data_IF_131995775171
#
_entry.id   IF_131995775171
#
_cell.length_a   1.000
_cell.length_b   1.000
_cell.length_c   1.000
_cell.angle_alpha   90.00
_cell.angle_beta   90.00
_cell.angle_gamma   90.00
#
_symmetry.space_group_name_H-M   'P 1'
#
loop_
_entity.id
_entity.type
_entity.pdbx_description
1 polymer ?
#
# COMPACT_ATOMS: atom_id res chain seq x y z
N UNK A 1 5.24 -15.44 2.62
CA UNK A 1 5.49 -14.04 2.79
C UNK A 1 6.98 -13.26 2.67
N UNK A 2 7.47 -12.11 2.27
CA UNK A 2 8.93 -11.95 2.67
C UNK A 2 8.97 -11.38 4.59
N UNK A 3 7.85 -11.14 5.28
CA UNK A 3 8.21 -11.11 6.68
C UNK A 3 8.58 -11.98 7.27
N UNK A 4 7.59 -13.56 7.39
CA UNK A 4 8.37 -14.33 8.14
C UNK A 4 9.41 -15.44 7.58
N UNK A 5 9.19 -14.72 6.06
CA UNK A 5 10.72 -15.82 5.51
C UNK A 5 11.78 -15.40 5.46
N UNK A 6 11.90 -14.02 6.29
CA UNK A 6 13.22 -13.36 6.75
C UNK A 6 13.26 -13.51 7.72
N UNK A 7 12.28 -13.43 9.01
CA UNK A 7 12.22 -14.03 10.76
C UNK A 7 12.71 -15.41 10.51
N UNK A 8 12.45 -16.38 10.08
CA UNK A 8 12.72 -17.67 9.70
C UNK A 8 14.14 -18.13 9.37
N UNK A 9 14.60 -16.96 8.38
CA UNK A 9 16.15 -17.23 7.98
C UNK A 9 16.77 -16.17 9.07
N UNK A 10 16.82 -15.38 9.67
CA UNK A 10 17.74 -14.76 10.70
C UNK A 10 17.64 -15.81 12.08
N UNK A 11 16.88 -16.32 11.86
CA UNK A 11 16.54 -17.64 13.54
C UNK A 11 17.77 -18.88 12.90
N UNK A 12 17.56 -19.02 11.71
CA UNK A 12 17.93 -20.82 11.62
C UNK A 12 19.37 -20.25 10.64
N UNK A 13 19.29 -19.47 9.98
CA UNK A 13 20.10 -19.56 8.07
C UNK A 13 21.35 -18.55 8.54
N UNK A 14 21.12 -16.75 9.38
CA UNK A 14 21.99 -15.94 8.98
C UNK A 14 23.01 -15.78 10.13
N UNK A 15 24.16 -15.63 10.02
CA UNK A 15 24.95 -14.72 10.89
C UNK A 15 24.75 -13.53 11.85
N UNK A 16 24.72 -13.42 13.38
CA UNK A 16 24.62 -12.30 13.63
C UNK A 16 25.30 -11.06 12.54
N UNK A 17 24.10 -9.81 12.69
CA UNK A 17 24.49 -9.03 11.53
C UNK A 17 24.84 -9.13 10.53
N UNK A 18 24.06 -9.98 9.55
CA UNK A 18 24.63 -10.62 7.98
C UNK A 18 23.87 -9.30 7.21
N UNK A 19 24.33 -9.41 6.37
CA UNK A 19 24.07 -7.87 5.24
C UNK A 19 22.42 -8.54 4.69
N UNK A 20 21.38 -7.78 4.77
CA UNK A 20 20.18 -8.01 3.52
C UNK A 20 20.00 -7.07 2.55
N UNK A 21 19.90 -7.56 2.03
CA UNK A 21 19.35 -7.07 0.18
C UNK A 21 17.35 -7.75 0.35
N UNK A 22 16.84 -6.65 0.27
CA UNK A 22 16.96 -5.16 0.34
C UNK A 22 17.21 -4.93 1.70
N UNK A 23 17.96 -3.86 2.25
CA UNK A 23 18.45 -3.09 3.08
C UNK A 23 17.09 -2.80 4.22
N UNK A 24 16.16 -1.82 3.47
CA UNK A 24 14.96 -1.42 3.69
C UNK A 24 13.62 -1.22 3.03
N UNK A 25 12.24 -1.03 3.11
CA UNK A 25 11.19 -0.79 2.54
C UNK A 25 10.48 0.66 3.21
N UNK A 26 9.78 1.40 2.40
CA UNK A 26 8.79 2.21 2.64
C UNK A 26 7.47 2.06 1.63
N UNK A 27 6.55 1.69 2.48
CA UNK A 27 5.48 1.98 2.01
C UNK A 27 4.88 2.85 2.38
N UNK A 28 4.33 3.88 0.92
CA UNK A 28 3.78 4.77 0.59
C UNK A 28 2.00 4.47 0.45
N UNK A 29 1.19 5.63 0.85
CA UNK A 29 0.11 5.81 0.38
C UNK A 29 -0.33 7.01 -0.69
N UNK A 30 -1.65 6.86 -0.94
CA UNK A 30 -2.13 7.93 -1.50
C UNK A 30 -3.66 8.33 -1.63
N UNK A 31 -4.13 9.22 -1.08
CA UNK A 31 -5.62 9.80 -1.21
C UNK A 31 -6.12 9.65 -2.51
N UNK A 32 -7.07 9.07 -3.49
CA UNK A 32 -7.69 9.04 -4.57
C UNK A 32 -8.90 8.93 -4.80
N UNK A 33 -9.60 9.30 -5.56
CA UNK A 33 -11.07 9.27 -6.11
C UNK A 33 -11.01 8.65 -7.47
N UNK A 34 -11.67 8.21 -7.88
CA UNK A 34 -11.78 7.53 -9.11
C UNK A 34 -13.11 6.59 -9.16
N UNK A 35 -14.23 6.69 -9.89
CA UNK A 35 -15.01 6.03 -10.09
C UNK A 35 -14.94 5.06 -10.79
N UNK A 36 -14.09 4.81 -11.39
CA UNK A 36 -13.36 2.73 -11.97
C UNK A 36 -13.05 2.33 -10.67
N UNK A 37 -12.11 2.89 -9.61
CA UNK A 37 -12.14 2.13 -8.49
C UNK A 37 -13.34 2.09 -7.10
N UNK A 38 -13.52 2.85 -7.30
CA UNK A 38 -15.39 2.72 -6.60
C UNK A 38 -16.21 1.45 -7.23
N UNK A 39 -15.71 1.16 -8.71
CA UNK A 39 -17.01 0.21 -9.05
C UNK A 39 -16.09 -1.28 -8.48
N UNK A 40 -14.80 -1.59 -8.34
CA UNK A 40 -14.36 -3.01 -7.72
C UNK A 40 -14.67 -2.67 -6.61
N UNK A 41 -15.21 -2.54 -5.77
CA UNK A 41 -15.49 -2.39 -4.56
C UNK A 41 -16.90 -2.06 -3.92
N UNK A 42 -17.90 -1.47 -4.54
CA UNK A 42 -19.11 -0.77 -4.56
C UNK A 42 -20.05 -1.30 -5.39
N UNK A 43 -21.21 -1.58 -4.98
CA UNK A 43 -22.17 -2.48 -5.66
C UNK A 43 -23.74 -1.28 -5.83
N UNK A 44 -23.48 -0.02 -4.98
CA UNK A 44 -24.62 1.05 -5.18
C UNK A 44 -24.69 1.13 -6.87
N UNK A 45 -25.92 1.08 -7.66
CA UNK A 45 -26.44 1.58 -8.24
C UNK A 45 -26.70 -0.24 -9.34
N UNK A 46 -26.46 -1.37 -8.81
CA UNK A 46 -27.21 -2.53 -9.20
C UNK A 46 -28.44 -2.58 -8.44
N UNK A 47 -29.58 -3.09 -9.87
CA UNK A 47 -30.80 -3.40 -9.29
C UNK A 47 -30.78 -4.31 -7.42
N UNK A 48 -29.83 -4.74 -7.72
CA UNK A 48 -29.70 -5.71 -6.57
C UNK A 48 -29.28 -4.98 -4.94
N UNK A 49 -29.18 -3.53 -5.43
CA UNK A 49 -28.81 -2.77 -4.10
C UNK A 49 -30.27 -2.59 -2.88
N UNK A 50 -31.34 -2.47 -3.90
CA UNK A 50 -32.30 -2.40 -2.93
C UNK A 50 -32.66 -3.56 -2.40
N UNK A 51 -32.51 -4.85 -2.34
CA UNK A 51 -32.91 -6.20 -2.37
C UNK A 51 -32.02 -6.87 -1.38
N UNK A 52 -30.75 -6.29 -1.08
CA UNK A 52 -29.68 -6.66 -0.02
C UNK A 52 -29.10 -5.58 0.93
N UNK A 53 -28.86 -5.69 1.79
CA UNK A 53 -28.35 -4.89 3.03
C UNK A 53 -26.67 -5.13 3.31
N UNK A 54 -26.38 -4.81 1.99
CA UNK A 54 -24.94 -4.39 1.41
C UNK A 54 -24.26 -3.11 1.52
N UNK A 55 -25.04 -2.14 2.12
CA UNK A 55 -24.90 -0.70 2.08
C UNK A 55 -23.84 -0.32 3.47
N UNK A 56 -23.53 -1.36 4.48
CA UNK A 56 -22.52 -1.57 5.25
C UNK A 56 -21.88 -2.93 5.10
N UNK A 57 -21.38 -3.20 4.29
CA UNK A 57 -19.99 -3.97 3.71
C UNK A 57 -19.04 -3.55 3.72
N UNK A 58 -17.74 -3.39 4.40
CA UNK A 58 -16.49 -3.05 4.52
C UNK A 58 -15.80 -3.17 2.96
N UNK A 59 -16.48 -3.92 2.01
CA UNK A 59 -15.77 -4.59 0.85
C UNK A 59 -15.30 -6.15 1.28
N UNK A 60 -14.60 -6.72 0.35
CA UNK A 60 -13.98 -7.60 0.82
C UNK A 60 -12.12 -7.20 1.15
N UNK A 61 -11.82 -7.74 2.25
CA UNK A 61 -10.47 -7.54 2.07
C UNK A 61 -9.49 -8.43 1.29
N UNK A 62 -9.26 -7.79 0.55
CA UNK A 62 -8.62 -7.83 -0.77
C UNK A 62 -7.91 -6.28 -1.43
N UNK A 63 -7.08 -6.44 -1.16
CA UNK A 63 -5.75 -5.61 -2.19
C UNK A 63 -6.09 -5.93 -3.53
N UNK A 64 -6.35 -4.79 -4.15
CA UNK A 64 -6.30 -4.94 -6.02
C UNK A 64 -5.05 -4.78 -6.21
N UNK A 65 -4.14 -5.56 -7.16
CA UNK A 65 -3.47 -5.42 -7.81
C UNK A 65 -3.31 -4.58 -8.46
N UNK A 66 -3.35 -2.94 -9.04
CA UNK A 66 -3.30 -2.40 -10.37
C UNK A 66 -2.51 -1.77 -10.43
N UNK A 67 -2.43 -1.69 -12.30
CA UNK A 67 -1.11 -0.93 -12.75
C UNK A 67 -1.77 0.39 -12.75
N UNK A 68 -1.05 0.89 -12.00
CA UNK A 68 -1.64 2.71 -11.79
C UNK A 68 -1.97 3.61 -13.30
N UNK A 69 -1.38 2.85 -14.49
CA UNK A 69 -1.14 3.56 -15.91
C UNK A 69 -2.84 3.34 -16.56
N UNK A 70 -3.54 2.14 -15.87
CA UNK A 70 -5.17 1.50 -15.61
C UNK A 70 -6.01 2.17 -15.33
N UNK A 71 -5.86 3.40 -14.50
CA UNK A 71 -6.78 4.05 -13.66
C UNK A 71 -6.64 5.68 -14.34
N UNK A 72 -7.20 5.66 -15.06
CA UNK A 72 -6.97 6.72 -15.92
C UNK A 72 -7.91 8.26 -15.52
N UNK A 73 -8.85 8.02 -14.98
CA UNK A 73 -10.07 8.47 -13.90
C UNK A 73 -9.80 8.83 -12.72
N UNK A 74 -8.07 8.85 -12.15
CA UNK A 74 -7.63 8.69 -10.75
C UNK A 74 -7.40 10.18 -10.50
N UNK A 75 -8.14 10.84 -9.73
CA UNK A 75 -7.82 12.22 -9.30
C UNK A 75 -6.63 12.21 -8.00
N UNK A 76 -6.07 12.30 -7.79
CA UNK A 76 -4.89 12.60 -6.57
C UNK A 76 -5.72 13.77 -5.60
N UNK A 77 -5.91 13.11 -4.08
CA UNK A 77 -6.73 13.90 -2.99
C UNK A 77 -5.63 13.98 -1.92
N UNK A 78 -4.65 13.81 -2.08
CA UNK A 78 -3.24 13.53 -1.47
C UNK A 78 -1.97 13.48 -1.65
N UNK A 79 -0.83 14.12 -1.40
CA UNK A 79 0.57 14.03 -1.85
C UNK A 79 0.70 12.34 -1.21
N UNK A 80 1.73 11.70 -1.82
CA UNK A 80 2.17 10.27 -1.13
C UNK A 80 2.14 10.77 0.27
N UNK A 81 2.26 9.70 0.82
CA UNK A 81 2.18 10.01 2.25
C UNK A 81 3.35 8.32 2.84
N UNK A 82 3.97 8.99 3.82
CA UNK A 82 4.42 7.14 4.57
C UNK A 82 3.85 6.34 5.47
N UNK A 83 3.21 5.64 5.32
CA UNK A 83 2.46 4.32 5.88
C UNK A 83 3.51 3.75 7.19
N UNK A 84 4.13 3.03 6.40
CA UNK A 84 4.95 1.92 7.55
C UNK A 84 6.51 2.17 6.73
N UNK A 85 7.46 1.88 7.59
CA UNK A 85 8.88 1.74 6.86
C UNK A 85 9.32 0.61 7.54
N UNK A 86 10.21 -0.44 7.26
CA UNK A 86 10.84 -1.70 7.46
C UNK A 86 12.14 -1.53 6.87
N UNK A 87 12.42 -2.25 8.25
CA UNK A 87 14.23 -2.38 8.30
C UNK A 87 14.54 -3.73 8.36
N UNK A 88 15.01 -4.33 6.91
CA UNK A 88 15.19 -5.80 6.91
C UNK A 88 16.92 -6.05 7.45
N UNK A 89 17.23 -4.86 8.13
CA UNK A 89 18.83 -5.92 9.10
C UNK A 89 17.99 -5.82 10.56
N UNK A 90 17.09 -5.45 11.02
CA UNK A 90 16.16 -5.48 12.22
C UNK A 90 15.42 -6.76 12.33
N UNK A 91 14.75 -7.28 13.28
CA UNK A 91 14.42 -8.22 13.69
C UNK A 91 12.97 -7.61 13.26
N UNK A 92 12.03 -8.46 12.37
CA UNK A 92 10.67 -8.58 11.66
C UNK A 92 9.76 -7.81 12.75
N UNK A 93 9.49 -6.39 12.79
CA UNK A 93 8.19 -6.55 14.29
C UNK A 93 6.81 -7.20 13.17
N UNK A 94 6.33 -7.23 14.52
CA UNK A 94 4.87 -7.96 14.06
C UNK A 94 3.81 -7.31 13.30
N UNK A 95 2.32 -7.60 13.08
CA UNK A 95 1.46 -7.15 13.15
C UNK A 95 1.12 -5.71 14.29
N UNK A 96 1.10 -4.39 12.63
CA UNK A 96 0.90 -3.47 13.64
C UNK A 96 0.06 -2.25 12.77
N UNK A 97 -0.56 -1.59 13.78
CA UNK A 97 -1.43 -0.22 13.36
C UNK A 97 -0.85 0.97 13.25
N UNK A 98 -1.41 2.05 12.66
CA UNK A 98 -1.03 3.37 13.13
C UNK A 98 -2.31 4.23 12.40
N UNK A 99 -2.74 5.63 13.05
CA UNK A 99 -2.86 5.95 12.91
C UNK A 99 -2.82 7.27 11.99
N UNK A 100 -3.06 7.87 10.94
CA UNK A 100 -1.98 8.95 10.40
C UNK A 100 -3.36 10.17 9.90
N UNK A 101 -3.03 11.09 10.24
CA UNK A 101 -3.44 12.52 9.26
C UNK A 101 -2.41 12.95 8.54
N UNK A 102 -3.64 12.91 7.23
CA UNK A 102 -3.20 13.09 6.10
C UNK A 102 -3.54 14.60 5.52
N UNK A 103 -2.33 15.17 4.89
CA UNK A 103 -3.43 16.84 4.23
C UNK A 103 -3.63 16.63 2.79
N UNK A 104 -5.20 16.99 2.68
CA UNK A 104 -5.74 17.36 1.30
C UNK A 104 -5.11 18.01 0.61
N UNK A 105 -4.74 17.70 -0.48
CA UNK A 105 -4.69 18.97 -1.61
C UNK A 105 -5.75 19.22 -2.76
N UNK A 106 -6.40 18.34 -2.60
CA UNK A 106 -7.76 18.61 -3.62
C UNK A 106 -8.95 17.85 -2.40
N UNK A 107 -10.20 18.89 -3.18
CA UNK A 107 -11.67 18.17 -2.79
C UNK A 107 -12.44 16.99 -3.29
N UNK A 108 -12.88 16.33 -2.65
CA UNK A 108 -13.56 15.51 -3.29
C UNK A 108 -13.75 14.06 -2.13
N UNK A 109 -14.25 12.93 -2.84
CA UNK A 109 -14.77 11.59 -1.77
C UNK A 109 -13.49 10.59 -2.43
N UNK A 110 -12.64 10.36 -0.83
CA UNK A 110 -12.08 8.92 -1.08
C UNK A 110 -12.52 7.72 -1.80
N UNK A 111 -12.33 7.45 -2.62
CA UNK A 111 -12.86 5.99 -3.85
C UNK A 111 -11.39 4.74 -3.30
N UNK A 112 -10.36 5.15 -2.91
CA UNK A 112 -9.03 3.72 -2.21
C UNK A 112 -7.86 4.83 -2.36
N UNK A 113 -7.13 3.89 -1.93
CA UNK A 113 -5.92 4.45 -1.34
C UNK A 113 -5.06 3.68 -2.22
N UNK A 114 -4.27 4.46 -2.88
CA UNK A 114 -3.44 3.56 -3.84
C UNK A 114 -1.86 3.09 -3.23
N UNK A 115 -1.69 2.27 -2.84
CA UNK A 115 -0.45 2.02 -2.13
C UNK A 115 0.74 1.94 -3.39
N UNK A 116 2.06 2.08 -2.60
CA UNK A 116 3.03 2.05 -3.71
C UNK A 116 4.20 1.64 -2.43
N UNK A 117 5.44 1.16 -3.02
CA UNK A 117 7.09 0.91 -2.17
C UNK A 117 7.90 1.61 -2.49
N UNK A 118 8.80 1.92 -2.35
CA UNK A 118 10.50 2.19 -1.94
C UNK A 118 11.02 1.32 -1.48
N UNK A 119 11.94 0.29 -2.29
CA UNK A 119 12.95 -0.55 -1.69
C UNK A 119 14.74 0.50 -2.01
N UNK A 120 15.40 0.40 -0.63
CA UNK A 120 16.54 0.48 -0.69
C UNK A 120 17.35 -0.55 -0.87
N UNK A 121 17.84 -1.19 -1.94
CA UNK A 121 18.47 -2.00 -1.57
C UNK A 121 20.01 -2.00 -0.75
N UNK A 122 20.69 -0.66 -1.20
CA UNK A 122 21.67 -0.82 -0.40
C UNK A 122 21.91 0.24 0.10
N UNK A 123 22.89 0.51 1.32
CA UNK A 123 23.16 2.41 1.45
C UNK A 123 23.99 2.74 0.14
N UNK A 124 23.71 4.40 0.02
CA UNK A 124 24.39 4.86 -1.50
C UNK A 124 24.26 4.51 -2.86
N UNK A 125 23.06 3.02 -3.05
CA UNK A 125 22.19 2.58 -3.87
C UNK A 125 21.37 3.63 -4.50
N UNK A 126 20.79 3.63 -6.04
CA UNK A 126 20.10 4.52 -6.03
C UNK A 126 18.10 3.54 -5.59
N UNK A 127 17.05 4.11 -4.64
CA UNK A 127 16.27 3.04 -4.47
C UNK A 127 15.61 2.87 -5.72
N UNK A 128 14.96 1.42 -5.51
CA UNK A 128 14.05 0.51 -6.42
C UNK A 128 12.45 1.52 -5.94
N UNK A 129 11.50 2.23 -7.25
CA UNK A 129 10.43 2.28 -6.52
C UNK A 129 9.53 1.55 -7.35
N UNK A 130 8.04 1.42 -6.89
CA UNK A 130 6.76 1.53 -7.88
C UNK A 130 5.79 2.54 -7.70
N UNK A 131 6.65 3.43 -7.56
CA UNK A 131 5.82 4.90 -7.85
C UNK A 131 5.35 4.88 -8.85
N UNK A 132 3.55 5.36 -9.31
CA UNK A 132 3.34 5.74 -10.62
C UNK A 132 3.92 6.63 -11.19
N UNK A 133 4.36 7.31 -10.66
CA UNK A 133 4.89 9.04 -10.88
C UNK A 133 6.39 8.86 -10.86
N UNK A 134 7.23 8.03 -10.97
CA UNK A 134 8.32 8.09 -10.92
C UNK A 134 9.43 7.57 -12.32
N UNK A 135 7.91 8.73 -12.86
CA UNK A 135 8.89 8.28 -14.71
C UNK A 135 9.59 9.43 -15.31
#
# INVERSE_FOLDING_TARGET
GVLPSLRDARERLLMPSAPTVPYSATIFGRLIQSPSVRAMHNLAGSAAAGALKFAACSGGRKIIPVHSPMIPDAVNLSDPFPVFDVDFTQSCPGTGAADLSVPAVHDGTVDGVLMHWTLQLWPGVAPYTTDPDSG
#
